data_IF_920862482524
#
_entry.id   IF_920862482524
#
_cell.length_a   1.000
_cell.length_b   1.000
_cell.length_c   1.000
_cell.angle_alpha   90.00
_cell.angle_beta   90.00
_cell.angle_gamma   90.00
#
_symmetry.space_group_name_H-M   'P 1'
#
loop_
_entity.id
_entity.type
_entity.pdbx_description
1 polymer ?
#
# COMPACT_ATOMS: atom_id res chain seq x y z
N UNK A 1 46.17 -14.58 40.06
CA UNK A 1 44.79 -13.29 40.28
C UNK A 1 45.81 -12.58 39.67
N UNK A 2 45.50 -12.25 38.32
CA UNK A 2 46.05 -11.02 38.01
C UNK A 2 45.97 -9.84 38.11
N UNK A 3 46.37 -9.13 38.98
CA UNK A 3 45.74 -8.05 40.01
C UNK A 3 46.52 -6.47 39.22
N UNK A 4 45.62 -6.09 38.36
CA UNK A 4 46.14 -3.89 37.34
C UNK A 4 46.26 -4.96 36.04
N UNK A 5 45.06 -5.32 35.27
CA UNK A 5 45.10 -4.68 33.98
C UNK A 5 44.53 -3.15 34.37
N UNK A 6 45.67 -2.49 33.39
CA UNK A 6 45.61 -1.23 33.18
C UNK A 6 44.25 -0.65 32.24
N UNK A 7 43.21 -0.19 31.97
CA UNK A 7 41.84 -0.41 31.45
C UNK A 7 42.35 0.94 30.77
N UNK A 8 42.63 0.76 28.85
CA UNK A 8 43.02 1.80 28.41
C UNK A 8 41.40 2.28 27.83
N UNK A 9 41.05 3.37 28.72
CA UNK A 9 39.66 3.76 28.32
C UNK A 9 39.89 4.84 27.10
N UNK A 10 41.04 5.09 26.69
CA UNK A 10 40.99 5.79 24.79
C UNK A 10 41.12 4.81 24.24
N UNK A 11 41.16 3.54 23.92
CA UNK A 11 40.90 2.50 22.87
C UNK A 11 40.32 1.77 23.21
N UNK A 12 39.35 1.90 24.11
CA UNK A 12 38.31 1.48 24.39
C UNK A 12 37.13 2.23 22.99
N UNK A 13 37.18 3.78 23.87
CA UNK A 13 36.52 4.89 22.97
C UNK A 13 36.76 5.09 21.92
N UNK A 14 37.69 4.52 20.76
CA UNK A 14 38.14 4.85 19.53
C UNK A 14 37.42 3.78 19.39
N UNK A 15 37.52 2.36 19.53
CA UNK A 15 37.10 0.91 19.19
C UNK A 15 35.50 1.27 19.13
N UNK A 16 34.83 1.57 20.24
CA UNK A 16 33.32 2.13 20.33
C UNK A 16 32.74 3.36 18.93
N UNK A 17 33.45 4.29 19.08
CA UNK A 17 33.40 5.78 18.06
C UNK A 17 33.10 5.07 16.84
N UNK A 18 34.31 4.39 16.65
CA UNK A 18 34.27 3.08 14.91
C UNK A 18 33.49 2.56 14.65
N UNK A 19 32.78 1.61 15.54
CA UNK A 19 31.34 1.03 15.80
C UNK A 19 30.54 1.50 15.20
N UNK A 20 30.00 2.61 16.40
CA UNK A 20 29.24 3.85 15.86
C UNK A 20 29.44 4.40 15.05
N UNK A 21 30.24 4.49 14.36
CA UNK A 21 30.39 5.53 12.81
C UNK A 21 29.55 4.02 11.61
N UNK A 22 30.00 3.05 11.79
CA UNK A 22 30.33 2.33 10.73
C UNK A 22 28.60 2.01 10.68
N UNK A 23 28.00 1.72 11.99
CA UNK A 23 26.24 1.73 11.95
C UNK A 23 25.49 3.21 11.60
N UNK A 24 26.01 4.18 11.98
CA UNK A 24 25.32 4.91 11.36
C UNK A 24 25.71 5.35 10.30
N UNK A 25 26.27 5.42 9.29
CA UNK A 25 26.81 4.31 7.83
C UNK A 25 25.79 3.88 6.73
N UNK A 26 25.62 2.82 7.79
CA UNK A 26 24.80 1.36 6.87
C UNK A 26 23.34 1.92 7.10
N UNK A 27 22.79 2.53 8.55
CA UNK A 27 21.39 3.26 8.45
C UNK A 27 21.46 3.88 7.41
N UNK A 28 22.56 5.07 7.39
CA UNK A 28 22.37 5.91 6.38
C UNK A 28 22.09 5.46 4.80
N UNK A 29 23.10 4.34 4.35
CA UNK A 29 22.55 4.09 3.25
C UNK A 29 21.37 2.53 3.28
N UNK A 30 21.05 2.56 3.87
CA UNK A 30 19.57 1.86 3.36
C UNK A 30 18.44 2.72 3.83
N UNK A 31 18.25 4.27 4.86
CA UNK A 31 17.59 4.96 4.49
C UNK A 31 17.66 5.26 3.14
N UNK A 32 19.03 5.60 2.69
CA UNK A 32 19.23 5.99 0.88
C UNK A 32 18.63 5.37 0.10
N UNK A 33 18.40 3.71 0.24
CA UNK A 33 18.01 2.56 -0.49
C UNK A 33 16.25 3.31 -0.74
N UNK A 34 15.73 3.27 0.76
CA UNK A 34 14.34 3.32 1.14
C UNK A 34 14.02 4.63 -0.01
N UNK A 35 14.66 5.77 0.36
CA UNK A 35 14.10 7.11 -0.38
C UNK A 35 14.69 6.53 -2.11
N UNK A 36 15.49 6.30 -2.43
CA UNK A 36 15.34 5.47 -3.65
C UNK A 36 14.67 4.99 -3.95
N UNK A 37 13.77 4.15 -3.76
CA UNK A 37 12.75 2.74 -3.85
C UNK A 37 11.42 3.79 -4.15
N UNK A 38 11.46 4.46 -3.07
CA UNK A 38 10.38 5.30 -2.91
C UNK A 38 10.13 6.37 -4.28
N UNK A 39 11.19 7.36 -4.53
CA UNK A 39 11.36 8.12 -5.71
C UNK A 39 11.15 7.20 -7.16
N UNK A 40 11.22 5.64 -6.71
CA UNK A 40 11.04 5.05 -8.55
C UNK A 40 9.92 4.91 -8.42
N UNK A 41 9.03 4.09 -7.03
CA UNK A 41 7.53 4.44 -7.25
C UNK A 41 6.81 5.39 -7.38
N UNK A 42 7.06 6.74 -6.84
CA UNK A 42 6.32 7.84 -6.72
C UNK A 42 6.77 8.46 -7.65
N UNK A 43 7.74 8.35 -8.95
CA UNK A 43 7.97 9.42 -9.94
C UNK A 43 7.71 8.84 -11.47
N UNK A 44 9.10 7.81 -11.13
CA UNK A 44 9.48 7.57 -12.38
C UNK A 44 8.03 6.07 -12.59
N UNK A 45 6.85 5.28 -11.82
CA UNK A 45 6.27 5.04 -12.09
C UNK A 45 5.09 5.81 -11.73
N UNK A 46 4.74 6.85 -11.37
CA UNK A 46 3.80 7.92 -10.94
C UNK A 46 2.37 7.41 -11.85
N UNK A 47 2.40 7.65 -13.54
CA UNK A 47 1.69 7.21 -14.23
C UNK A 47 0.99 5.89 -13.80
N UNK A 48 1.61 4.93 -14.00
CA UNK A 48 1.28 3.58 -13.45
C UNK A 48 0.15 3.71 -12.39
N UNK A 49 0.66 3.79 -11.34
CA UNK A 49 -0.13 3.48 -9.88
C UNK A 49 -1.36 4.30 -9.94
N UNK A 50 -0.73 6.02 -10.14
CA UNK A 50 -1.96 6.57 -10.38
C UNK A 50 -3.23 6.42 -11.34
N UNK A 51 -2.79 5.83 -12.12
CA UNK A 51 -4.06 5.04 -13.26
C UNK A 51 -4.43 3.60 -12.56
N UNK A 52 -3.89 3.07 -11.89
CA UNK A 52 -4.68 1.85 -11.16
C UNK A 52 -5.54 2.30 -9.83
N UNK A 53 -4.28 3.06 -9.11
CA UNK A 53 -5.31 3.53 -7.86
C UNK A 53 -7.37 3.94 -8.38
N UNK A 54 -7.30 5.25 -9.48
CA UNK A 54 -8.96 4.98 -10.03
C UNK A 54 -8.81 4.71 -10.62
N UNK A 55 -8.61 3.19 -11.55
CA UNK A 55 -9.22 1.88 -11.68
C UNK A 55 -10.09 1.31 -10.19
N UNK A 56 -9.60 1.21 -9.57
CA UNK A 56 -10.03 0.53 -8.40
C UNK A 56 -11.08 1.76 -7.53
N UNK A 57 -10.70 2.81 -7.68
CA UNK A 57 -11.69 3.95 -7.55
C UNK A 57 -13.28 3.99 -7.86
N UNK A 58 -13.08 3.73 -8.78
CA UNK A 58 -14.20 4.03 -10.03
C UNK A 58 -14.49 2.84 -10.55
N UNK A 59 -15.47 2.10 -10.24
CA UNK A 59 -15.82 0.81 -10.73
C UNK A 59 -17.12 1.63 -11.55
N UNK A 60 -17.58 1.42 -12.63
CA UNK A 60 -18.69 1.90 -13.36
C UNK A 60 -19.45 0.96 -13.59
N UNK A 61 -20.67 0.64 -12.63
CA UNK A 61 -21.50 -0.17 -12.40
C UNK A 61 -22.61 0.00 -13.67
N UNK A 62 -23.14 -0.57 -14.30
CA UNK A 62 -24.20 -0.30 -15.10
C UNK A 62 -25.49 -1.35 -14.48
N UNK A 63 -26.46 -0.05 -13.83
CA UNK A 63 -27.85 -0.55 -13.56
C UNK A 63 -28.50 -0.59 -14.91
N UNK A 64 -28.80 -2.14 -15.15
CA UNK A 64 -29.91 -2.23 -16.16
C UNK A 64 -31.12 -1.69 -16.10
N UNK A 65 -32.11 -0.76 -16.91
CA UNK A 65 -33.17 -0.28 -16.44
C UNK A 65 -33.73 -1.39 -16.12
N UNK A 66 -35.08 -1.33 -15.60
CA UNK A 66 -36.21 -2.18 -15.38
C UNK A 66 -37.23 -2.46 -16.27
N UNK A 67 -37.68 -3.32 -16.58
CA UNK A 67 -38.35 -4.33 -17.70
C UNK A 67 -39.50 -3.04 -17.33
N UNK A 68 -40.31 -3.32 -18.67
CA UNK A 68 -41.40 -2.58 -18.48
C UNK A 68 -42.35 -3.39 -18.60
N UNK A 69 -43.95 -2.90 -17.53
CA UNK A 69 -44.88 -3.91 -17.01
C UNK A 69 -45.61 -4.72 -18.19
N UNK A 70 -46.05 -6.02 -18.30
CA UNK A 70 -46.58 -6.32 -19.35
C UNK A 70 -48.43 -6.37 -18.57
N UNK A 71 -49.18 -5.53 -19.60
CA UNK A 71 -50.71 -5.57 -19.52
C UNK A 71 -51.10 -6.68 -20.11
N UNK A 72 -52.20 -6.91 -20.50
CA UNK A 72 -53.41 -7.49 -21.13
C UNK A 72 -54.36 -6.54 -21.67
N UNK A 73 -55.44 -6.95 -22.83
CA UNK A 73 -55.94 -5.92 -23.14
C UNK A 73 -56.79 -5.44 -22.39
N UNK A 74 -57.35 -6.09 -21.29
CA UNK A 74 -58.20 -5.39 -20.26
C UNK A 74 -57.25 -4.70 -18.84
N UNK A 75 -56.23 -4.50 -19.09
CA UNK A 75 -55.55 -3.54 -18.07
C UNK A 75 -54.76 -4.20 -16.87
N UNK A 76 -55.59 -5.58 -16.93
CA UNK A 76 -54.75 -6.69 -16.33
C UNK A 76 -53.32 -7.06 -16.66
N UNK A 77 -52.80 -6.52 -14.69
CA UNK A 77 -51.07 -7.11 -14.86
C UNK A 77 -50.68 -8.30 -14.81
N UNK A 78 -49.96 -8.51 -16.31
CA UNK A 78 -49.21 -10.30 -16.62
C UNK A 78 -48.21 -10.19 -16.45
N UNK A 79 -46.90 -9.44 -16.11
CA UNK A 79 -45.80 -9.55 -16.27
C UNK A 79 -45.06 -8.35 -15.11
N UNK A 80 -44.33 -8.65 -14.02
CA UNK A 80 -43.65 -7.53 -13.24
C UNK A 80 -42.23 -7.40 -12.91
N UNK A 81 -41.37 -6.63 -13.03
CA UNK A 81 -40.38 -6.98 -12.39
C UNK A 81 -40.15 -7.26 -11.10
N UNK A 82 -40.18 -7.77 -10.21
CA UNK A 82 -39.80 -8.39 -8.57
C UNK A 82 -38.13 -8.55 -8.19
N UNK A 83 -37.84 -7.53 -7.58
CA UNK A 83 -36.40 -7.63 -7.36
C UNK A 83 -36.14 -8.82 -6.25
N UNK A 84 -35.25 -9.87 -6.56
CA UNK A 84 -34.61 -10.68 -6.20
C UNK A 84 -33.27 -10.98 -5.42
N UNK A 85 -33.25 -10.80 -3.83
CA UNK A 85 -32.45 -10.35 -3.25
C UNK A 85 -31.69 -11.70 -2.75
N UNK A 86 -30.33 -11.76 -3.56
CA UNK A 86 -29.49 -13.36 -3.12
C UNK A 86 -28.61 -12.92 -2.33
N UNK A 87 -28.45 -13.59 -1.11
CA UNK A 87 -27.12 -13.39 0.25
C UNK A 87 -26.93 -14.71 -0.35
N UNK A 88 -25.36 -14.90 -0.81
CA UNK A 88 -24.73 -15.98 -0.85
C UNK A 88 -23.55 -15.59 0.04
#
# INVERSE_FOLDING_TARGET
MPWGEFKDTAAERRLFQRRSLVMLVLVMLAIGGLIARMYQLQVVEHEIYTTLSDKNRVQVQSVPPPRGLVYDRNNTLLAENRPVFSVT
#
